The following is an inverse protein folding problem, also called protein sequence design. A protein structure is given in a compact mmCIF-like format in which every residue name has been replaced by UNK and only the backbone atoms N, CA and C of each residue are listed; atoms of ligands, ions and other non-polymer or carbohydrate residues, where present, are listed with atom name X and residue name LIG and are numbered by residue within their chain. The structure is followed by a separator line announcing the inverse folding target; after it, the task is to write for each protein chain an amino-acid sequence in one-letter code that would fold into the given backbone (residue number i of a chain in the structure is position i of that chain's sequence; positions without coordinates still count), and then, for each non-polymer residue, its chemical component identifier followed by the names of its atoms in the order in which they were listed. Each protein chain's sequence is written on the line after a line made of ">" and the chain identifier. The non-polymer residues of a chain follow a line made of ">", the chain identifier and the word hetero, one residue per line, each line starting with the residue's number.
data_IF_812948464283
#
_entry.id   IF_812948464283
#
_cell.length_a   1.000
_cell.length_b   1.000
_cell.length_c   1.000
_cell.angle_alpha   90.00
_cell.angle_beta   90.00
_cell.angle_gamma   90.00
#
_symmetry.space_group_name_H-M   'P 1'
#
loop_
_entity.id
_entity.type
_entity.pdbx_description
1 polymer ?
#
# COMPACT_ATOMS: atom_id res chain seq x y z
N UNK A 1 -15.51 -4.85 6.48
CA UNK A 1 -15.99 -6.20 6.22
C UNK A 1 -15.65 -6.80 4.51
N UNK A 2 -15.99 -5.45 3.87
CA UNK A 2 -15.78 -5.39 2.41
C UNK A 2 -14.42 -5.20 2.52
N UNK A 3 -13.69 -4.62 2.84
CA UNK A 3 -12.24 -4.25 2.98
C UNK A 3 -11.37 -5.95 2.82
N UNK A 4 -11.93 -7.06 3.61
CA UNK A 4 -11.45 -8.08 3.80
C UNK A 4 -11.76 -9.26 2.84
N UNK A 5 -12.76 -8.74 1.81
CA UNK A 5 -13.17 -10.06 0.50
C UNK A 5 -12.32 -9.08 -0.69
N UNK A 6 -12.23 -7.79 -0.80
CA UNK A 6 -11.58 -7.35 -2.29
C UNK A 6 -9.89 -7.53 -1.66
N UNK A 7 -9.41 -7.50 -0.49
CA UNK A 7 -7.78 -7.99 -0.44
C UNK A 7 -7.47 -9.42 -0.53
N UNK A 8 -8.56 -10.29 -0.02
CA UNK A 8 -8.53 -11.68 -0.50
C UNK A 8 -8.48 -11.70 -1.84
N UNK A 9 -9.26 -11.46 -2.61
CA UNK A 9 -9.27 -11.68 -4.36
C UNK A 9 -8.18 -11.30 -4.69
N UNK A 10 -7.58 -9.93 -4.25
CA UNK A 10 -6.33 -9.50 -4.74
C UNK A 10 -5.25 -10.24 -5.17
N UNK A 11 -4.70 -10.74 -3.74
CA UNK A 11 -3.94 -11.97 -3.76
C UNK A 11 -4.19 -13.72 -4.10
N UNK A 12 -5.72 -13.63 -4.74
CA UNK A 12 -5.68 -15.11 -5.79
C UNK A 12 -5.95 -15.08 -7.20
N UNK A 13 -5.91 -13.57 -7.33
CA UNK A 13 -6.07 -12.84 -9.21
C UNK A 13 -4.75 -13.54 -9.55
N UNK A 14 -5.03 -14.12 -11.04
CA UNK A 14 -3.45 -14.15 -11.75
C UNK A 14 -2.73 -13.41 -12.16
N UNK A 15 -1.79 -13.79 -12.08
CA UNK A 15 -0.04 -12.62 -12.84
C UNK A 15 0.14 -12.67 -14.35
N UNK A 16 -1.18 -13.37 -14.77
CA UNK A 16 -0.77 -14.03 -16.28
C UNK A 16 -1.41 -12.67 -17.01
N UNK A 17 -1.84 -11.69 -16.77
CA UNK A 17 -2.45 -10.78 -17.63
C UNK A 17 -1.80 -10.37 -18.63
N UNK A 18 -1.57 -9.76 -20.10
CA UNK A 18 -0.78 -9.40 -21.33
C UNK A 18 -0.36 -7.96 -20.70
N UNK A 19 -1.57 -7.06 -20.41
CA UNK A 19 -1.09 -5.88 -19.78
C UNK A 19 -0.10 -5.70 -18.59
N UNK A 20 -0.44 -6.75 -17.42
CA UNK A 20 0.72 -6.91 -16.67
C UNK A 20 2.19 -7.11 -16.64
N UNK A 21 2.21 -8.35 -17.94
CA UNK A 21 3.31 -8.41 -18.61
C UNK A 21 4.19 -8.12 -18.95
N UNK A 22 3.34 -6.91 -19.38
CA UNK A 22 4.44 -5.78 -19.96
C UNK A 22 4.41 -4.71 -19.28
N UNK A 23 4.02 -4.19 -18.45
CA UNK A 23 4.05 -3.34 -17.34
C UNK A 23 5.80 -4.09 -16.53
N UNK A 24 5.56 -5.38 -16.40
CA UNK A 24 6.69 -5.53 -15.60
C UNK A 24 8.05 -5.44 -16.05
N UNK A 25 7.63 -6.26 -17.57
CA UNK A 25 9.10 -6.57 -18.37
C UNK A 25 10.18 -6.37 -18.20
N UNK A 26 10.18 -4.38 -18.20
CA UNK A 26 11.55 -4.01 -18.16
C UNK A 26 12.58 -4.15 -17.09
N UNK A 27 11.43 -4.32 -15.48
CA UNK A 27 11.90 -4.27 -14.33
C UNK A 27 12.88 -5.96 -14.20
N UNK A 28 12.42 -7.04 -14.84
CA UNK A 28 13.07 -8.39 -14.76
C UNK A 28 14.17 -8.82 -13.98
N UNK A 29 15.50 -7.47 -14.83
CA UNK A 29 16.46 -7.58 -15.03
C UNK A 29 17.28 -6.89 -13.70
N UNK A 30 16.25 -6.04 -13.33
CA UNK A 30 16.57 -4.94 -12.10
C UNK A 30 16.86 -5.84 -10.54
N UNK A 31 17.57 -5.14 -9.64
CA UNK A 31 17.24 -5.91 -8.26
C UNK A 31 16.06 -5.45 -7.69
N UNK A 32 15.63 -6.61 -6.37
CA UNK A 32 14.59 -6.45 -5.39
C UNK A 32 14.23 -4.71 -5.37
N UNK A 33 15.27 -3.91 -4.94
CA UNK A 33 14.56 -2.37 -4.52
C UNK A 33 14.39 -1.70 -5.84
N UNK A 34 15.33 -1.73 -7.07
CA UNK A 34 14.77 -0.95 -7.89
C UNK A 34 13.38 -1.47 -8.85
N UNK A 35 13.44 -2.67 -8.56
CA UNK A 35 12.05 -3.26 -8.96
C UNK A 35 10.49 -2.72 -8.05
N UNK A 36 10.95 -2.66 -6.78
CA UNK A 36 10.09 -1.70 -6.34
C UNK A 36 9.58 -0.45 -6.55
N UNK A 37 11.14 0.11 -6.37
CA UNK A 37 10.89 2.05 -7.22
C UNK A 37 10.37 1.77 -8.40
N UNK A 38 10.56 0.80 -9.39
CA UNK A 38 10.15 0.93 -11.10
C UNK A 38 8.80 0.57 -10.72
N UNK A 39 8.18 -0.34 -9.74
CA UNK A 39 6.48 -0.32 -9.99
C UNK A 39 6.07 0.72 -9.73
N UNK A 40 6.30 1.09 -8.43
CA UNK A 40 5.56 1.99 -7.56
C UNK A 40 6.02 3.52 -8.77
N UNK A 41 6.60 3.83 -9.36
CA UNK A 41 6.93 4.91 -10.57
C UNK A 41 5.60 4.82 -11.75
N UNK A 42 5.66 3.53 -12.52
CA UNK A 42 4.97 3.21 -13.20
C UNK A 42 3.44 3.28 -12.71
N UNK A 43 3.00 2.43 -11.81
CA UNK A 43 2.18 2.44 -11.66
C UNK A 43 1.33 4.31 -11.41
N UNK A 44 1.88 4.61 -10.54
CA UNK A 44 1.63 6.28 -10.46
C UNK A 44 1.62 7.42 -11.66
N UNK A 45 2.59 6.89 -12.49
CA UNK A 45 2.39 7.54 -14.21
C UNK A 45 1.46 7.03 -14.83
N UNK A 46 1.11 6.03 -14.84
CA UNK A 46 0.38 4.97 -15.97
C UNK A 46 -1.37 5.51 -15.44
N UNK A 47 -1.60 5.37 -14.00
CA UNK A 47 -2.99 4.86 -13.61
C UNK A 47 -2.90 6.17 -12.95
N UNK A 48 -4.07 7.23 -13.75
CA UNK A 48 -4.58 8.22 -13.24
C UNK A 48 -5.59 7.72 -12.05
N UNK A 49 -5.45 8.85 -11.10
CA UNK A 49 -6.17 8.84 -9.94
C UNK A 49 -7.50 9.30 -10.24
N UNK A 50 -8.69 8.37 -9.55
CA UNK A 50 -9.78 8.44 -10.10
C UNK A 50 -10.99 7.60 -9.05
N UNK A 51 -12.00 8.06 -8.13
CA UNK A 51 -12.81 7.40 -7.01
C UNK A 51 -13.42 6.46 -7.91
N UNK A 52 -13.81 5.86 -6.89
CA UNK A 52 -14.81 4.22 -7.88
C UNK A 52 -16.12 4.90 -7.52
N UNK A 53 -16.59 6.03 -7.08
CA UNK A 53 -18.13 6.58 -7.47
C UNK A 53 -17.83 7.18 -8.80
N UNK A 54 -16.55 7.98 -9.15
CA UNK A 54 -16.38 8.24 -10.39
C UNK A 54 -16.07 7.06 -11.46
N UNK A 55 -15.35 6.31 -11.06
CA UNK A 55 -15.03 5.24 -12.10
C UNK A 55 -16.35 4.10 -12.53
N UNK A 56 -16.70 3.65 -11.33
CA UNK A 56 -17.78 2.27 -11.64
C UNK A 56 -19.17 2.94 -11.21
N UNK A 57 -19.12 4.12 -10.46
CA UNK A 57 -20.68 4.43 -9.72
C UNK A 57 -20.97 3.84 -8.92
N UNK A 58 -19.77 3.43 -8.23
CA UNK A 58 -19.93 2.80 -7.15
C UNK A 58 -19.59 3.06 -5.82
N UNK A 59 -19.43 2.91 -4.51
CA UNK A 59 -18.69 3.69 -2.78
C UNK A 59 -17.80 1.94 -2.96
N UNK A 60 -16.52 2.27 -2.82
CA UNK A 60 -15.37 1.21 -2.62
C UNK A 60 -15.67 -0.27 -3.17
N UNK A 61 -14.93 0.06 -4.30
CA UNK A 61 -15.18 -0.93 -5.45
C UNK A 61 -13.80 -1.37 -5.65
N UNK A 62 -13.02 -2.85 -5.52
CA UNK A 62 -11.91 -3.08 -5.72
C UNK A 62 -12.06 -3.76 -7.00
N UNK A 63 -11.31 -3.26 -7.72
CA UNK A 63 -10.96 -3.27 -9.35
C UNK A 63 -9.63 -4.11 -9.55
N UNK A 64 -9.71 -5.71 -10.24
CA UNK A 64 -8.67 -6.29 -10.54
C UNK A 64 -7.39 -5.43 -10.96
N UNK A 65 -6.12 -6.24 -10.89
CA UNK A 65 -5.20 -5.27 -11.47
C UNK A 65 -5.66 -5.09 -12.81
N UNK A 66 -5.64 -5.98 -13.67
CA UNK A 66 -6.03 -6.04 -14.88
C UNK A 66 -7.16 -4.93 -15.58
N UNK A 67 -8.22 -4.90 -14.98
CA UNK A 67 -8.98 -4.00 -15.43
C UNK A 67 -8.78 -2.54 -14.63
N UNK A 68 -8.33 -2.26 -13.87
CA UNK A 68 -7.37 -0.82 -13.50
C UNK A 68 -6.06 -0.58 -14.37
N UNK A 69 -5.24 -1.50 -14.74
CA UNK A 69 -4.56 -1.26 -16.22
C UNK A 69 -5.10 -1.48 -17.41
N UNK A 70 -6.43 -1.74 -17.58
CA UNK A 70 -7.27 -1.43 -18.91
C UNK A 70 -7.98 -0.14 -19.25
N UNK A 71 -8.51 0.43 -18.44
CA UNK A 71 -9.03 1.30 -18.05
C UNK A 71 -8.32 2.74 -17.62
N UNK A 72 -6.33 2.46 -16.87
CA UNK A 72 -5.71 3.35 -16.81
C UNK A 72 -6.13 4.44 -15.71
N UNK A 73 -7.20 3.82 -14.46
CA UNK A 73 -7.80 4.87 -13.77
C UNK A 73 -7.70 3.73 -13.05
N UNK A 74 -8.08 4.36 -11.28
CA UNK A 74 -8.20 3.55 -10.11
C UNK A 74 -8.01 4.33 -9.09
N UNK A 75 -8.18 4.48 -7.95
CA UNK A 75 -7.76 4.96 -6.76
C UNK A 75 -6.49 4.51 -5.96
N UNK A 76 -6.25 4.23 -4.85
CA UNK A 76 -5.56 4.29 -3.77
C UNK A 76 -5.38 2.52 -3.62
N UNK A 77 -6.76 2.21 -3.96
CA UNK A 77 -6.52 0.45 -3.41
C UNK A 77 -6.15 -0.12 -4.97
N UNK A 78 -6.72 0.23 -6.03
CA UNK A 78 -6.62 -0.58 -7.06
C UNK A 78 -5.45 0.05 -7.35
N UNK A 79 -4.63 0.80 -7.55
CA UNK A 79 -3.00 1.36 -7.35
C UNK A 79 -2.47 0.20 -6.61
N UNK A 80 -3.02 -0.05 -5.52
CA UNK A 80 -1.98 -1.02 -4.28
C UNK A 80 -1.85 -2.16 -4.88
N UNK A 81 -3.24 -2.59 -5.27
CA UNK A 81 -3.86 -3.98 -6.15
C UNK A 81 -2.49 -4.51 -7.34
N UNK A 82 -2.53 -3.26 -8.25
CA UNK A 82 -1.93 -3.41 -9.66
C UNK A 82 0.04 -3.47 -8.79
N UNK A 83 0.19 -2.87 -7.84
CA UNK A 83 1.64 -2.64 -7.07
C UNK A 83 1.85 -4.38 -6.53
N UNK A 84 1.28 -4.72 -6.05
CA UNK A 84 0.71 -6.57 -5.47
C UNK A 84 0.77 -7.18 -6.68
N UNK A 85 0.17 -7.12 -7.56
CA UNK A 85 0.11 -8.33 -8.68
C UNK A 85 1.67 -8.12 -9.67
N UNK A 86 2.08 -6.87 -9.70
CA UNK A 86 3.47 -6.20 -10.24
C UNK A 86 4.99 -7.04 -9.78
N UNK A 87 4.33 -6.82 -8.45
CA UNK A 87 5.79 -7.34 -7.61
C UNK A 87 5.58 -8.98 -7.40
N UNK A 88 4.24 -9.27 -7.49
CA UNK A 88 4.31 -11.10 -7.24
C UNK A 88 4.85 -11.89 -9.42
N UNK A 89 4.29 -11.11 -10.22
CA UNK A 89 4.55 -11.24 -11.67
C UNK A 89 6.21 -11.04 -11.88
N UNK A 90 7.25 -10.49 -10.84
CA UNK A 90 8.53 -10.11 -10.56
C UNK A 90 8.89 -11.01 -10.01
N UNK A 91 8.70 -12.09 -8.94
CA UNK A 91 8.78 -12.92 -8.25
C UNK A 91 8.90 -13.09 -7.21
N UNK A 92 8.42 -11.97 -6.23
CA UNK A 92 8.20 -11.44 -4.48
C UNK A 92 7.46 -12.72 -4.21
N UNK A 93 7.80 -13.53 -3.32
CA UNK A 93 7.16 -14.00 -2.36
C UNK A 93 5.17 -13.50 -2.01
N UNK A 94 4.33 -13.84 -2.12
CA UNK A 94 3.31 -13.28 -2.10
C UNK A 94 2.76 -13.53 -0.75
N UNK A 95 3.66 -13.82 0.92
CA UNK A 95 3.88 -14.49 1.81
C UNK A 95 4.67 -12.71 2.54
N UNK A 96 5.35 -12.15 1.46
CA UNK A 96 5.63 -10.88 1.83
C UNK A 96 5.35 -9.54 1.42
N UNK A 97 4.38 -9.76 0.87
CA UNK A 97 3.13 -8.31 0.37
C UNK A 97 2.18 -8.31 1.10
N UNK A 98 1.96 -6.65 1.86
CA UNK A 98 0.95 -6.84 2.84
C UNK A 98 -0.12 -5.42 1.97
N UNK A 99 -1.42 -5.82 1.69
CA UNK A 99 -2.47 -4.43 1.50
C UNK A 99 -2.60 -3.60 2.64
N UNK A 100 -2.14 -2.47 2.77
CA UNK A 100 -2.36 -1.66 4.12
C UNK A 100 -3.24 -0.42 4.51
N UNK A 101 -3.98 -0.52 5.23
CA UNK A 101 -4.97 0.57 5.56
C UNK A 101 -3.62 1.36 6.27
N UNK A 102 -3.54 2.89 6.43
CA UNK A 102 -2.67 3.52 6.80
C UNK A 102 -3.51 4.82 7.15
N UNK A 103 -2.68 5.92 8.03
CA UNK A 103 -2.73 6.98 8.09
C UNK A 103 -1.88 7.49 7.51
N UNK A 104 -1.38 9.09 6.64
CA UNK A 104 -0.56 9.54 6.29
C UNK A 104 -0.41 10.45 7.56
N UNK A 105 0.65 11.72 7.16
CA UNK A 105 1.36 12.59 8.49
C UNK A 105 0.33 13.70 8.77
N UNK A 106 -0.92 13.66 8.21
CA UNK A 106 -2.26 14.61 8.59
C UNK A 106 -3.24 14.16 9.18
N UNK A 107 -3.26 12.52 9.04
CA UNK A 107 -4.41 11.69 9.71
C UNK A 107 -5.40 11.20 8.55
N UNK A 108 -4.83 11.40 7.13
CA UNK A 108 -5.87 11.00 6.03
C UNK A 108 -5.51 9.72 6.03
N UNK A 109 -6.47 8.77 5.65
CA UNK A 109 -6.62 7.25 5.60
C UNK A 109 -5.82 7.19 3.97
N UNK A 110 -4.93 6.20 3.96
CA UNK A 110 -4.06 5.93 2.71
C UNK A 110 -4.19 4.66 3.00
N UNK A 111 -4.32 3.88 1.12
CA UNK A 111 -3.88 2.74 1.40
C UNK A 111 -2.38 2.43 0.39
N UNK A 112 -1.87 1.60 1.06
CA UNK A 112 -0.30 1.45 0.07
C UNK A 112 -0.11 -0.33 -0.01
N UNK A 113 0.54 -0.77 -0.19
CA UNK A 113 1.41 -2.03 -0.61
C UNK A 113 2.78 -1.63 0.50
N UNK A 114 2.94 -2.34 1.41
CA UNK A 114 4.00 -2.86 2.42
C UNK A 114 4.29 -4.31 1.51
N UNK A 115 5.82 -4.28 1.52
CA UNK A 115 6.93 -5.27 0.81
C UNK A 115 7.78 -5.18 1.19
N UNK A 116 7.90 -7.16 2.39
CA UNK A 116 9.23 -7.07 3.24
C UNK A 116 10.57 -7.31 2.46
N UNK A 117 11.55 -6.75 2.51
CA UNK A 117 12.74 -7.28 1.81
C UNK A 117 13.49 -7.43 3.10
N UNK A 118 14.49 -8.50 3.41
CA UNK A 118 15.51 -9.10 4.52
C UNK A 118 15.25 -8.58 5.44
N UNK A 119 13.68 -8.62 6.17
CA UNK A 119 13.22 -8.24 7.17
C UNK A 119 12.62 -7.11 7.71
N UNK A 120 13.46 -6.23 6.41
CA UNK A 120 12.58 -4.90 6.58
C UNK A 120 11.30 -4.64 5.63
N UNK A 121 10.87 -3.49 5.57
CA UNK A 121 9.09 -3.40 5.79
C UNK A 121 9.45 -2.12 5.02
N UNK A 122 9.07 -2.49 3.35
CA UNK A 122 9.22 -1.31 2.37
C UNK A 122 7.65 -0.90 2.16
N UNK A 123 7.56 0.76 2.29
CA UNK A 123 6.08 1.16 1.79
C UNK A 123 5.79 1.80 0.21
N UNK A 124 5.51 1.05 -0.43
CA UNK A 124 4.50 2.05 -1.94
C UNK A 124 3.71 2.11 -1.71
N UNK A 125 3.67 3.98 -1.68
CA UNK A 125 2.88 4.60 -1.78
C UNK A 125 2.18 5.51 -2.85
N UNK A 126 1.26 6.33 -3.32
CA UNK A 126 0.64 6.86 -4.52
C UNK A 126 1.49 8.75 -4.37
N UNK A 127 2.43 8.52 -3.85
CA UNK A 127 2.99 10.51 -3.15
C UNK A 127 3.75 10.41 -5.10
N UNK A 128 4.35 9.47 -5.82
CA UNK A 128 5.14 9.49 -6.91
C UNK A 128 6.80 8.99 -6.52
N UNK A 129 6.71 9.46 -5.54
CA UNK A 129 8.27 9.14 -4.49
C UNK A 129 8.98 7.69 -5.03
N UNK A 130 9.90 7.89 -4.58
CA UNK A 130 10.51 6.38 -4.16
C UNK A 130 9.61 5.45 -2.78
N UNK A 131 9.89 4.36 -3.08
CA UNK A 131 9.65 3.55 -1.76
C UNK A 131 10.80 3.89 -0.47
N UNK A 132 9.70 3.71 0.59
CA UNK A 132 11.20 4.03 1.88
C UNK A 132 10.71 2.65 2.70
N UNK A 133 11.10 3.17 3.62
CA UNK A 133 11.59 1.66 4.70
C UNK A 133 10.58 2.42 5.89
N UNK A 134 9.41 1.48 6.81
CA UNK A 134 8.67 1.92 7.65
C UNK A 134 9.25 2.88 8.45
N UNK A 135 10.62 2.16 9.38
CA UNK A 135 11.58 3.05 10.50
C UNK A 135 11.81 4.04 10.06
N UNK A 136 11.61 4.79 8.74
CA UNK A 136 12.49 5.73 8.27
C UNK A 136 11.30 6.55 7.99
N UNK A 137 9.94 6.71 8.48
CA UNK A 137 9.08 7.60 8.54
C UNK A 137 8.08 7.06 9.17
N UNK A 138 8.30 6.68 11.09
CA UNK A 138 7.34 6.78 11.43
C UNK A 138 6.17 8.04 11.68
N UNK A 139 6.89 8.86 11.73
CA UNK A 139 5.75 10.08 11.55
C UNK A 139 4.93 10.58 10.23
N UNK A 140 5.25 9.91 9.14
CA UNK A 140 4.60 10.05 7.85
C UNK A 140 3.47 9.10 7.78
N UNK A 141 3.87 8.10 8.29
CA UNK A 141 3.05 6.63 7.92
C UNK A 141 2.67 5.96 9.37
N UNK A 142 1.57 5.98 9.49
CA UNK A 142 0.83 5.18 10.50
C UNK A 142 -0.03 3.73 10.33
N UNK A 143 0.34 2.59 10.00
CA UNK A 143 -0.06 1.61 9.55
C UNK A 143 -1.77 1.54 10.65
N UNK A 144 -2.99 0.64 9.96
CA UNK A 144 -3.82 0.50 10.71
C UNK A 144 -4.47 -1.21 10.55
N UNK A 145 -3.92 -1.22 9.51
CA UNK A 145 -4.59 -2.80 9.18
C UNK A 145 -3.91 -3.14 8.08
N UNK A 146 -3.21 -4.50 8.13
CA UNK A 146 -2.72 -5.23 7.11
C UNK A 146 -3.14 -6.60 6.79
N UNK A 147 -3.06 -6.64 5.13
CA UNK A 147 -4.07 -7.71 4.42
C UNK A 147 -2.51 -8.49 3.76
N UNK A 148 -2.62 -10.06 4.18
CA UNK A 148 -1.44 -10.36 3.31
C UNK A 148 -2.59 -12.12 3.28
N UNK A 149 -1.52 -13.03 2.49
CA UNK A 149 -2.11 -14.28 1.82
C UNK A 149 -2.09 -15.03 3.55
N UNK A 150 -1.51 -14.71 4.17
CA UNK A 150 -1.59 -15.54 5.56
C UNK A 150 -2.65 -15.45 6.47
N UNK A 151 -3.06 -14.12 6.37
CA UNK A 151 -4.16 -13.17 7.62
C UNK A 151 -4.30 -11.90 7.45
N UNK A 152 -4.72 -11.57 8.55
CA UNK A 152 -4.69 -9.93 8.87
C UNK A 152 -4.21 -9.40 10.11
N UNK A 153 -3.47 -8.17 10.46
CA UNK A 153 -3.07 -7.95 11.57
C UNK A 153 -3.51 -6.26 11.86
N UNK A 154 -4.09 -6.59 12.80
CA UNK A 154 -4.16 -4.84 13.57
C UNK A 154 -3.17 -4.18 14.25
N UNK A 155 -3.09 -3.03 13.81
CA UNK A 155 -1.65 -2.30 14.62
C UNK A 155 -2.54 -1.41 15.65
N UNK A 156 -1.92 -2.29 16.68
CA UNK A 156 -2.27 -1.04 17.99
C UNK A 156 -2.01 0.22 17.65
N UNK A 157 -2.29 1.21 18.56
CA UNK A 157 -2.74 2.60 18.27
C UNK A 157 -1.09 2.66 19.62
N UNK A 158 -0.11 3.77 18.93
CA UNK A 158 0.62 4.03 20.63
C UNK A 158 0.25 4.29 21.80
N UNK A 159 0.07 3.84 22.23
CA UNK A 159 -0.70 4.38 23.83
C UNK A 159 0.22 6.02 24.00
N UNK A 160 -0.60 6.89 23.54
CA UNK A 160 0.08 8.33 24.12
C UNK A 160 0.17 8.07 25.54
N UNK A 161 1.27 8.36 26.25
CA UNK A 161 1.53 7.86 27.90
C UNK A 161 0.57 9.39 28.06
N UNK A 162 -0.60 9.71 29.25
CA UNK A 162 -0.77 10.58 29.46
C UNK A 162 0.19 11.56 29.75
N UNK A 163 0.27 12.82 29.57
CA UNK A 163 1.10 13.46 29.83
C UNK A 163 0.49 13.64 30.72
N UNK A 164 1.53 13.32 31.92
CA UNK A 164 1.08 13.75 33.70
C UNK A 164 0.97 15.08 33.45
N UNK A 165 -0.10 15.88 34.08
CA UNK A 165 0.14 16.99 34.34
C UNK A 165 1.18 17.61 35.29
N UNK A 166 2.46 18.17 34.82
CA UNK A 166 2.97 18.95 35.76
C UNK A 166 2.65 19.84 36.57
N UNK A 167 2.01 19.27 37.50
CA UNK A 167 1.33 20.21 38.69
C UNK A 167 2.62 21.04 38.96
N UNK A 168 2.15 22.30 38.44
CA UNK A 168 2.80 23.38 39.24
C UNK A 168 3.35 23.39 40.81
N UNK A 169 4.02 22.61 40.94
CA UNK A 169 4.69 23.53 42.56
C UNK A 169 5.66 24.92 41.85
N UNK A 170 4.44 25.70 42.44
CA UNK A 170 4.63 27.26 42.79
C UNK A 170 4.09 27.23 43.96
N UNK A 171 4.62 26.39 45.16
CA UNK A 171 4.19 26.91 46.38
C UNK A 171 5.11 28.18 46.51
N UNK A 172 4.23 28.92 47.31
CA UNK A 172 4.40 30.21 47.86
C UNK A 172 6.05 30.60 49.10
N UNK A 173 6.32 31.55 48.90
CA UNK A 173 6.91 32.80 50.21
C UNK A 173 6.58 33.61 49.39
#
# INVERSE_FOLDING_TARGET
>A
MRFSVGAHQAFTDATSSPLLQRLVAPARSMNRVQQMAYVQSRVTSNIRWVSDATEWGKHDYWATATQTLAHGAGDEEDRAIVKLQALKALGFDQSDLFLTLARDRVGGPITVLLARLNGRYWVLDDTGGTPFLVEGRKFEFQPVLSFGVNGSWVYARPQVAPVAAAASAFARK
#
